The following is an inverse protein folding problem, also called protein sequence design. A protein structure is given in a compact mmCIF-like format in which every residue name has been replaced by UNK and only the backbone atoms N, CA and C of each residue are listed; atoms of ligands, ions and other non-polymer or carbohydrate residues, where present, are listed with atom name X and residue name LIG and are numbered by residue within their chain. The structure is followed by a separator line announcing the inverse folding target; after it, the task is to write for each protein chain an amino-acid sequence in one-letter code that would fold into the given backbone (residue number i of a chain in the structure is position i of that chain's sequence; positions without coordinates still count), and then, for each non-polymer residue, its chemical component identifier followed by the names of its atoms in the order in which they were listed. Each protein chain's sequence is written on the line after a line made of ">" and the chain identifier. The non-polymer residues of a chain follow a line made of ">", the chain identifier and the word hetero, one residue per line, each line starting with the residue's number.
data_IF_971381153194
#
_entry.id   IF_971381153194
#
_cell.length_a   1.000
_cell.length_b   1.000
_cell.length_c   1.000
_cell.angle_alpha   90.00
_cell.angle_beta   90.00
_cell.angle_gamma   90.00
#
_symmetry.space_group_name_H-M   'P 1'
#
loop_
_entity.id
_entity.type
_entity.pdbx_description
1 polymer ?
#
# COMPACT_ATOMS: atom_id res chain seq x y z
N UNK A 1 -18.61 -26.87 -10.70
CA UNK A 1 -18.35 -25.11 -11.00
C UNK A 1 -16.60 -24.75 -10.81
N UNK A 2 -15.71 -24.37 -11.70
CA UNK A 2 -14.67 -24.59 -11.57
C UNK A 2 -13.99 -23.17 -11.00
N UNK A 3 -13.43 -24.07 -9.63
CA UNK A 3 -13.30 -22.76 -8.91
C UNK A 3 -12.35 -21.71 -9.19
N UNK A 4 -12.76 -20.83 -9.38
CA UNK A 4 -11.92 -19.34 -10.24
C UNK A 4 -10.83 -19.64 -9.13
N UNK A 5 -9.58 -20.17 -9.48
CA UNK A 5 -8.53 -19.82 -8.58
C UNK A 5 -7.37 -18.31 -9.00
N UNK A 6 -7.69 -17.54 -7.68
CA UNK A 6 -6.75 -16.10 -7.47
C UNK A 6 -5.69 -16.20 -8.58
N UNK A 7 -5.56 -17.47 -8.93
CA UNK A 7 -3.73 -17.26 -9.82
C UNK A 7 -2.58 -16.93 -8.77
N UNK A 8 -1.41 -16.72 -9.40
CA UNK A 8 -0.32 -16.75 -8.47
C UNK A 8 -0.24 -14.67 -8.26
N UNK A 9 -0.10 -14.11 -9.25
CA UNK A 9 0.16 -12.67 -9.25
C UNK A 9 -1.16 -11.91 -8.11
N UNK A 10 -2.19 -12.08 -8.06
CA UNK A 10 -3.27 -12.04 -7.12
C UNK A 10 -2.61 -12.74 -5.53
N UNK A 11 -1.73 -13.90 -5.42
CA UNK A 11 -1.65 -14.25 -4.31
C UNK A 11 -0.41 -13.65 -4.10
N UNK A 12 0.77 -13.42 -5.14
CA UNK A 12 1.82 -12.29 -4.94
C UNK A 12 1.36 -11.09 -4.15
N UNK A 13 0.08 -10.51 -4.49
CA UNK A 13 0.02 -9.33 -4.28
C UNK A 13 -0.88 -9.42 -3.28
N UNK A 14 -1.76 -10.27 -2.73
CA UNK A 14 -2.41 -10.25 -1.20
C UNK A 14 -1.11 -10.82 -0.10
N UNK A 15 -0.09 -11.17 -0.93
CA UNK A 15 1.09 -11.57 0.21
C UNK A 15 1.86 -10.02 0.72
N UNK A 16 2.35 -9.42 -0.37
CA UNK A 16 2.62 -8.30 -0.44
C UNK A 16 1.80 -6.91 0.65
N UNK A 17 0.59 -7.01 0.58
CA UNK A 17 -0.28 -6.07 1.11
C UNK A 17 -0.45 -6.34 2.55
N UNK A 18 -0.71 -7.34 2.67
CA UNK A 18 -0.48 -8.06 3.83
C UNK A 18 0.90 -7.87 4.72
N UNK A 19 1.61 -8.13 4.45
CA UNK A 19 3.16 -7.70 5.03
C UNK A 19 3.06 -6.00 5.34
N UNK A 20 2.84 -5.91 4.50
CA UNK A 20 2.79 -4.19 4.72
C UNK A 20 2.02 -3.63 5.44
N UNK A 21 0.52 -4.67 5.36
CA UNK A 21 -0.39 -4.68 6.75
C UNK A 21 0.34 -4.77 7.78
N UNK A 22 1.07 -5.35 8.09
CA UNK A 22 1.76 -6.08 9.65
C UNK A 22 2.52 -5.03 9.56
N UNK A 23 3.72 -4.16 8.46
CA UNK A 23 4.07 -3.01 8.68
C UNK A 23 3.88 -2.11 9.09
N UNK A 24 2.43 -1.50 9.00
CA UNK A 24 2.37 -0.29 9.44
C UNK A 24 1.52 -0.61 10.38
N UNK A 25 0.49 -2.33 11.16
CA UNK A 25 0.47 -2.33 12.37
C UNK A 25 1.10 -2.19 13.50
N UNK A 26 2.48 -2.23 13.46
CA UNK A 26 3.79 -2.20 14.31
C UNK A 26 4.08 -0.94 14.27
N UNK A 27 3.80 0.46 13.85
CA UNK A 27 4.45 1.52 13.88
C UNK A 27 4.30 2.09 15.28
N UNK A 28 3.64 1.87 15.83
CA UNK A 28 3.41 2.29 17.30
C UNK A 28 4.61 1.97 17.87
N UNK A 29 4.91 0.54 17.67
CA UNK A 29 6.23 0.08 18.01
C UNK A 29 7.48 0.85 17.94
N UNK A 30 7.90 1.41 17.14
CA UNK A 30 8.72 2.11 16.55
C UNK A 30 10.31 1.47 16.53
N UNK A 31 9.98 -0.08 15.92
CA UNK A 31 11.43 -0.85 15.88
C UNK A 31 12.11 -0.37 15.24
N UNK A 32 12.32 0.38 14.36
CA UNK A 32 13.06 1.09 13.11
C UNK A 32 13.14 2.37 13.34
N UNK A 33 13.47 2.66 14.83
CA UNK A 33 13.59 4.74 15.08
C UNK A 33 12.85 5.09 14.57
N UNK A 34 11.91 6.53 15.42
CA UNK A 34 10.82 7.17 15.02
C UNK A 34 11.30 8.42 13.59
N UNK A 35 12.41 8.21 13.38
CA UNK A 35 13.32 9.45 12.12
C UNK A 35 12.81 8.96 10.50
N UNK A 36 12.76 7.37 10.51
CA UNK A 36 12.77 6.63 9.21
C UNK A 36 11.47 5.81 9.06
N UNK A 37 10.63 5.41 10.49
CA UNK A 37 9.45 4.67 10.27
C UNK A 37 7.93 5.44 9.83
N UNK A 38 8.08 6.66 9.96
CA UNK A 38 6.56 7.81 9.65
C UNK A 38 5.95 7.38 8.25
N UNK A 39 4.55 6.85 8.52
CA UNK A 39 4.01 6.70 7.77
C UNK A 39 3.07 8.33 7.29
N UNK A 40 3.95 7.95 5.77
CA UNK A 40 3.60 9.07 4.54
C UNK A 40 2.25 8.96 4.55
N UNK A 41 1.33 9.80 5.21
CA UNK A 41 -0.07 10.21 4.75
C UNK A 41 -0.14 11.77 4.11
N UNK A 42 -0.77 11.88 2.72
CA UNK A 42 -0.58 12.96 1.99
C UNK A 42 0.17 13.97 1.66
N UNK A 43 1.56 12.98 1.86
CA UNK A 43 2.76 13.38 1.52
C UNK A 43 3.40 13.63 2.61
N UNK A 44 3.28 13.87 3.61
CA UNK A 44 3.72 14.29 4.93
C UNK A 44 3.88 13.20 6.04
N UNK A 45 5.17 13.01 6.51
CA UNK A 45 6.14 11.93 7.19
C UNK A 45 5.92 12.21 8.83
N UNK A 46 4.94 11.24 8.80
CA UNK A 46 3.90 11.44 10.14
C UNK A 46 4.88 10.99 11.59
N UNK A 47 4.94 12.02 12.82
CA UNK A 47 5.84 11.48 13.95
C UNK A 47 4.93 11.06 14.98
N UNK A 48 5.33 10.42 15.94
CA UNK A 48 4.00 10.61 17.44
C UNK A 48 3.00 10.03 17.58
N UNK A 49 2.11 10.83 17.98
CA UNK A 49 0.73 10.34 17.86
C UNK A 49 0.04 9.85 16.86
N UNK A 50 0.34 10.86 15.44
CA UNK A 50 -0.38 10.96 14.05
C UNK A 50 0.15 9.65 13.74
N UNK A 51 1.43 9.36 13.63
CA UNK A 51 2.27 8.15 13.21
C UNK A 51 1.68 6.46 13.71
N UNK A 52 1.57 6.69 15.17
CA UNK A 52 0.90 5.82 16.32
C UNK A 52 -0.63 5.36 15.90
N UNK A 53 -1.71 6.63 15.20
CA UNK A 53 -3.09 6.42 14.90
C UNK A 53 -2.93 5.81 13.19
N UNK A 54 -2.36 6.48 12.45
CA UNK A 54 -2.79 6.48 10.75
C UNK A 54 -1.87 5.17 10.83
N UNK A 55 -0.84 4.92 11.24
CA UNK A 55 -0.10 3.47 10.65
C UNK A 55 -0.82 2.38 10.76
N UNK A 56 -1.58 1.89 11.74
CA UNK A 56 -2.52 1.29 12.53
C UNK A 56 -3.88 1.29 11.66
N UNK A 57 -4.64 2.62 11.29
CA UNK A 57 -5.68 2.07 11.06
C UNK A 57 -5.17 1.84 9.16
N UNK A 58 -4.52 2.44 8.86
CA UNK A 58 -3.68 2.13 7.22
C UNK A 58 -3.85 0.47 7.10
N UNK A 59 -2.64 0.17 8.00
CA UNK A 59 -2.68 -1.20 8.61
C UNK A 59 -3.76 -2.31 8.49
N UNK A 60 -4.94 -1.78 9.38
CA UNK A 60 -5.87 -2.30 9.35
C UNK A 60 -6.88 -2.22 7.45
N UNK A 61 -6.91 -1.41 6.86
CA UNK A 61 -7.28 -1.19 5.55
C UNK A 61 -6.80 -2.16 4.64
N UNK A 62 -5.18 -2.40 4.95
CA UNK A 62 -4.30 -3.45 3.94
C UNK A 62 -4.88 -4.37 4.10
N UNK A 63 -5.15 -5.30 5.61
CA UNK A 63 -5.34 -6.13 6.19
C UNK A 63 -6.51 -6.82 5.07
N UNK A 64 -7.31 -5.60 5.12
CA UNK A 64 -8.63 -6.04 4.72
C UNK A 64 -8.94 -6.29 3.72
N UNK A 65 -7.89 -5.57 2.58
CA UNK A 65 -7.87 -5.11 0.89
C UNK A 65 -7.23 -6.95 0.60
N UNK A 66 -5.75 -7.31 1.78
CA UNK A 66 -5.25 -8.25 1.62
C UNK A 66 -6.26 -9.62 1.67
N UNK A 67 -6.94 -9.60 2.49
CA UNK A 67 -8.02 -10.49 2.98
C UNK A 67 -9.17 -10.38 1.54
N UNK A 68 -9.34 -8.98 1.01
CA UNK A 68 -10.41 -9.41 0.21
C UNK A 68 -10.12 -9.80 -1.35
N UNK A 69 -8.37 -9.70 -1.32
CA UNK A 69 -7.94 -10.28 -2.61
C UNK A 69 -7.80 -11.68 -2.21
N UNK A 70 -7.27 -12.41 -1.08
CA UNK A 70 -7.45 -13.62 -0.80
C UNK A 70 -8.29 -14.56 -1.05
N UNK A 71 -9.44 -13.67 -0.98
CA UNK A 71 -10.80 -14.62 -0.83
C UNK A 71 -11.48 -14.37 -2.16
N UNK A 72 -11.06 -13.61 -3.19
CA UNK A 72 -11.27 -13.13 -4.35
C UNK A 72 -12.92 -11.90 -4.12
N UNK A 73 -13.24 -11.30 -3.09
CA UNK A 73 -14.26 -10.62 -2.62
C UNK A 73 -14.56 -9.84 -3.65
N UNK A 74 -15.87 -9.09 -3.64
CA UNK A 74 -15.96 -8.14 -4.53
C UNK A 74 -15.40 -6.52 -3.83
N UNK A 75 -15.73 -6.42 -2.70
CA UNK A 75 -15.34 -4.76 -2.22
C UNK A 75 -13.78 -5.18 -2.26
N UNK A 76 -13.29 -6.13 -2.92
CA UNK A 76 -11.74 -5.93 -3.00
C UNK A 76 -11.19 -5.10 -3.97
N UNK A 77 -12.08 -4.98 -5.22
CA UNK A 77 -12.18 -3.79 -6.58
C UNK A 77 -12.23 -2.50 -6.11
N UNK A 78 -13.33 -2.13 -5.39
CA UNK A 78 -13.19 -0.60 -4.93
C UNK A 78 -12.09 -0.17 -4.12
N UNK A 79 -11.73 -0.86 -2.98
CA UNK A 79 -10.50 -0.44 -2.05
C UNK A 79 -9.26 -0.81 -3.57
N UNK A 80 -9.04 -1.58 -4.24
CA UNK A 80 -7.91 -1.45 -4.96
C UNK A 80 -7.98 -0.55 -5.94
N UNK A 81 -8.59 0.42 -6.02
CA UNK A 81 -9.08 1.65 -6.75
C UNK A 81 -8.65 2.93 -5.90
N UNK A 82 -9.35 2.73 -4.63
CA UNK A 82 -8.98 3.80 -3.27
C UNK A 82 -7.52 3.68 -3.03
N UNK A 83 -7.09 2.66 -2.93
CA UNK A 83 -5.64 2.60 -2.32
C UNK A 83 -4.77 2.65 -3.90
N UNK A 84 -5.03 2.94 -5.04
CA UNK A 84 -3.91 3.27 -6.11
C UNK A 84 -3.96 4.93 -6.31
N UNK A 85 -5.39 4.96 -6.30
CA UNK A 85 -5.11 6.59 -6.27
C UNK A 85 -4.91 7.28 -5.14
N UNK A 86 -4.90 7.06 -3.67
CA UNK A 86 -4.29 7.15 -2.83
C UNK A 86 -2.59 7.09 -2.93
N UNK A 87 -2.18 6.29 -3.58
CA UNK A 87 -0.65 6.11 -3.32
C UNK A 87 -0.11 7.25 -4.54
N UNK A 88 -0.88 7.62 -5.37
CA UNK A 88 -0.63 8.29 -6.63
C UNK A 88 -0.43 9.83 -5.84
N UNK A 89 -1.67 10.00 -4.86
CA UNK A 89 -2.00 11.37 -4.53
C UNK A 89 -0.63 11.76 -3.79
N UNK A 90 -0.32 10.67 -2.54
CA UNK A 90 0.30 11.06 -1.63
C UNK A 90 1.56 11.20 -2.01
N UNK A 91 2.50 10.41 -3.29
CA UNK A 91 3.76 10.72 -3.98
C UNK A 91 3.87 12.04 -4.69
N UNK A 92 2.72 12.46 -5.31
CA UNK A 92 2.92 13.69 -5.61
C UNK A 92 2.64 14.54 -4.33
N UNK A 93 2.14 14.80 -3.60
CA UNK A 93 1.87 15.50 -2.67
C UNK A 93 3.49 15.41 -1.60
N UNK A 94 4.18 14.26 -1.63
CA UNK A 94 5.21 14.45 -0.64
C UNK A 94 6.32 14.66 -1.62
N UNK A 95 6.20 14.41 -3.30
CA UNK A 95 7.41 15.71 -3.67
C UNK A 95 7.37 16.77 -3.79
N UNK A 96 5.91 17.95 -3.91
CA UNK A 96 5.47 19.13 -3.73
C UNK A 96 5.72 19.78 -2.72
N UNK A 97 5.74 18.55 -1.30
CA UNK A 97 6.04 19.23 -0.50
C UNK A 97 7.23 19.13 0.02
N UNK A 98 8.53 18.62 -0.85
CA UNK A 98 10.07 18.64 -0.80
C UNK A 98 10.24 18.19 0.77
N UNK A 99 9.64 16.83 0.90
CA UNK A 99 10.23 15.78 2.09
C UNK A 99 11.51 15.04 2.07
N UNK A 100 11.65 15.45 0.26
CA UNK A 100 12.73 15.10 -0.55
C UNK A 100 14.00 14.89 0.52
N UNK A 101 15.08 13.99 0.76
CA UNK A 101 16.33 14.08 1.32
C UNK A 101 17.58 14.38 0.23
N UNK A 102 18.25 15.80 0.24
CA UNK A 102 19.33 15.83 -0.58
C UNK A 102 20.52 14.96 -0.43
N UNK A 103 20.57 14.12 -1.70
CA UNK A 103 21.93 13.06 -2.17
C UNK A 103 21.34 12.13 -3.37
N UNK A 104 22.35 11.85 -4.11
CA UNK A 104 21.83 10.66 -4.95
C UNK A 104 21.41 9.28 -4.84
N UNK A 105 21.76 8.84 -3.87
CA UNK A 105 21.26 7.91 -2.86
C UNK A 105 19.45 7.82 -2.61
N UNK A 106 19.58 8.83 -2.72
CA UNK A 106 18.03 8.95 -2.30
C UNK A 106 17.09 8.90 -3.50
N UNK A 107 17.58 9.81 -4.15
CA UNK A 107 16.93 9.89 -5.55
C UNK A 107 16.90 8.85 -5.96
N UNK A 108 17.77 7.90 -6.28
CA UNK A 108 17.95 6.45 -6.88
C UNK A 108 16.77 5.86 -6.14
N UNK A 109 16.53 5.92 -4.84
CA UNK A 109 15.81 5.12 -4.12
C UNK A 109 13.93 5.21 -4.72
N UNK A 110 14.21 6.81 -4.46
CA UNK A 110 12.59 7.44 -4.60
C UNK A 110 12.20 7.08 -5.71
N UNK A 111 12.72 7.07 -6.99
CA UNK A 111 12.86 6.54 -8.16
C UNK A 111 11.92 4.87 -8.23
N UNK A 112 12.93 4.43 -8.30
CA UNK A 112 12.85 2.85 -7.71
C UNK A 112 11.65 2.98 -6.78
N UNK A 113 11.22 3.61 -5.58
CA UNK A 113 10.01 3.08 -4.45
C UNK A 113 9.06 3.41 -5.74
N UNK A 114 9.05 4.70 -5.87
CA UNK A 114 7.87 5.49 -6.86
C UNK A 114 7.32 4.57 -7.67
N UNK A 115 8.00 3.79 -8.91
CA UNK A 115 7.80 2.97 -9.79
C UNK A 115 7.22 1.51 -9.42
N UNK A 116 7.93 1.25 -8.12
CA UNK A 116 7.38 -0.04 -7.77
C UNK A 116 5.77 0.23 -6.63
N UNK A 117 5.44 1.48 -5.95
CA UNK A 117 4.80 1.61 -5.53
C UNK A 117 3.41 1.89 -6.46
N UNK A 118 3.60 2.63 -7.65
CA UNK A 118 2.67 2.83 -8.62
C UNK A 118 1.99 1.66 -9.42
N UNK A 119 3.25 0.99 -9.37
CA UNK A 119 3.40 -0.85 -10.40
C UNK A 119 2.34 -1.55 -9.31
N UNK A 120 2.93 -1.37 -8.70
CA UNK A 120 1.86 -3.14 -7.64
C UNK A 120 0.63 -2.92 -7.21
N UNK A 121 0.25 -0.99 -7.15
CA UNK A 121 -0.86 -0.84 -6.39
C UNK A 121 -1.86 -0.86 -7.55
N UNK A 122 -1.34 -0.29 -8.82
CA UNK A 122 -2.29 -0.18 -10.13
C UNK A 122 -2.16 -1.57 -10.55
N UNK A 123 -1.41 -2.30 -10.87
CA UNK A 123 -1.28 -3.93 -11.09
C UNK A 123 -2.21 -4.82 -10.58
N UNK A 124 -2.35 -4.42 -9.18
CA UNK A 124 -3.29 -5.34 -8.55
C UNK A 124 -4.64 -4.52 -8.66
N UNK A 125 -5.23 -3.57 -9.41
CA UNK A 125 -5.89 -3.25 -9.34
C UNK A 125 -6.73 -3.26 -10.62
N UNK A 126 -5.61 -3.52 -12.11
CA UNK A 126 -5.99 -4.35 -13.30
C UNK A 126 -6.44 -5.59 -13.21
N UNK A 127 -5.57 -6.17 -12.59
CA UNK A 127 -5.91 -7.89 -12.24
C UNK A 127 -6.92 -8.24 -11.45
N UNK A 128 -7.61 -7.74 -10.61
CA UNK A 128 -8.47 -7.90 -10.08
C UNK A 128 -9.73 -7.07 -10.73
N UNK A 129 -9.81 -6.27 -11.84
CA UNK A 129 -10.67 -5.62 -12.40
C UNK A 129 -10.64 -6.82 -13.53
N UNK A 130 -10.06 -7.33 -14.36
CA UNK A 130 -9.79 -8.26 -14.92
C UNK A 130 -10.55 -9.50 -14.70
N UNK A 131 -10.54 -10.32 -13.45
CA UNK A 131 -10.97 -11.13 -12.78
C UNK A 131 -12.42 -10.35 -11.98
N UNK A 132 -13.20 -9.34 -12.31
CA UNK A 132 -14.39 -9.07 -11.93
C UNK A 132 -15.57 -10.42 -11.69
N UNK A 133 -15.45 -10.61 -12.45
CA UNK A 133 -16.41 -11.70 -12.97
C UNK A 133 -16.69 -12.76 -11.79
N UNK A 134 -15.29 -13.24 -11.56
CA UNK A 134 -14.89 -14.09 -10.32
C UNK A 134 -15.26 -13.81 -9.07
N UNK A 135 -15.46 -12.32 -9.07
CA UNK A 135 -15.64 -11.91 -7.67
C UNK A 135 -16.38 -12.32 -7.10
N UNK A 136 -16.56 -12.68 -5.48
CA UNK A 136 -18.04 -13.37 -4.72
C UNK A 136 -18.44 -12.33 -3.79
#
# INVERSE_FOLDING_TARGET
>A
MASEQRGPALTTFAILFGMLAVSNLLKPLQMGGAQHTGFVFFGQRTTGTANAVLGPLFGIYLLVYAVGIWRLRRFALPMAYAYAAYVIVNLIAFTVRGESQPGVGYVIFSIVYTLVAIGVSSGAALLLTRRKAALV
#
